data_IF_094268924051
#
_entry.id   IF_094268924051
#
_cell.length_a   1.000
_cell.length_b   1.000
_cell.length_c   1.000
_cell.angle_alpha   90.00
_cell.angle_beta   90.00
_cell.angle_gamma   90.00
#
_symmetry.space_group_name_H-M   'P 1'
#
loop_
_entity.id
_entity.type
_entity.pdbx_description
1 polymer ?
#
# COMPACT_ATOMS: atom_id res chain seq x y z
N UNK A 1 -12.12 29.54 46.74
CA UNK A 1 -12.98 29.29 45.42
C UNK A 1 -12.61 28.66 44.35
N UNK A 2 -12.58 27.52 43.61
CA UNK A 2 -12.09 26.78 42.91
C UNK A 2 -13.49 26.65 41.41
N UNK A 3 -13.29 26.92 40.53
CA UNK A 3 -13.89 27.47 39.43
C UNK A 3 -14.68 25.94 38.65
N UNK A 4 -16.19 25.94 38.96
CA UNK A 4 -16.53 24.46 38.55
C UNK A 4 -16.80 24.55 37.21
N UNK A 5 -16.44 23.35 36.16
CA UNK A 5 -16.42 23.35 34.84
C UNK A 5 -17.92 23.31 34.12
N UNK A 6 -17.82 24.12 33.23
CA UNK A 6 -19.29 23.90 32.82
C UNK A 6 -19.39 22.47 31.71
N UNK A 7 -20.76 21.96 32.07
CA UNK A 7 -20.64 20.76 31.11
C UNK A 7 -20.64 20.64 29.78
N UNK A 8 -19.77 20.58 28.94
CA UNK A 8 -19.59 20.50 27.62
C UNK A 8 -20.36 18.96 27.09
N UNK A 9 -21.61 19.42 26.68
CA UNK A 9 -22.53 18.56 26.22
C UNK A 9 -22.02 17.56 24.85
N UNK A 10 -20.99 16.92 25.40
CA UNK A 10 -20.37 15.41 24.12
C UNK A 10 -21.61 14.62 23.90
N UNK A 11 -22.17 14.86 22.83
CA UNK A 11 -23.06 13.61 22.53
C UNK A 11 -22.18 12.48 22.43
N UNK A 12 -23.00 11.50 23.56
CA UNK A 12 -22.39 10.18 23.62
C UNK A 12 -22.97 10.00 22.13
N UNK A 13 -22.14 9.23 21.18
CA UNK A 13 -22.60 8.39 20.35
C UNK A 13 -22.46 7.00 21.74
N UNK A 14 -23.93 6.70 21.60
CA UNK A 14 -24.35 5.83 22.03
C UNK A 14 -24.06 4.67 20.76
N UNK A 15 -24.90 2.90 20.79
CA UNK A 15 -24.99 2.28 19.93
C UNK A 15 -23.61 1.44 19.20
N UNK A 16 -23.81 0.15 19.64
CA UNK A 16 -23.23 -0.98 18.80
C UNK A 16 -23.38 -0.83 17.49
N UNK A 17 -22.97 -0.49 16.61
CA UNK A 17 -23.13 -1.01 15.31
C UNK A 17 -21.94 -1.54 14.86
N UNK A 18 -21.56 -3.00 14.31
CA UNK A 18 -20.92 -3.25 13.50
C UNK A 18 -20.02 -2.61 12.34
N UNK A 19 -19.10 -1.87 12.75
CA UNK A 19 -18.31 -0.71 11.40
C UNK A 19 -18.81 -1.46 10.20
N UNK A 20 -19.73 -1.46 8.98
CA UNK A 20 -19.61 -2.30 8.20
C UNK A 20 -19.20 -1.58 6.89
N UNK A 21 -18.07 -2.29 6.70
CA UNK A 21 -17.10 -2.55 5.66
C UNK A 21 -17.95 -1.41 4.14
N UNK A 22 -17.98 -0.51 3.99
CA UNK A 22 -18.80 0.70 3.17
C UNK A 22 -17.71 0.65 1.83
N UNK A 23 -18.33 0.52 0.99
CA UNK A 23 -17.64 0.68 -0.34
C UNK A 23 -17.07 2.31 -0.77
N UNK A 24 -17.92 3.29 0.14
CA UNK A 24 -17.62 4.73 -0.19
C UNK A 24 -16.33 4.71 0.89
N UNK A 25 -16.27 4.18 2.06
CA UNK A 25 -14.88 4.35 2.64
C UNK A 25 -13.65 3.40 2.04
N UNK A 26 -13.92 2.12 1.49
CA UNK A 26 -12.78 1.62 0.89
C UNK A 26 -11.98 2.40 -0.28
N UNK A 27 -13.12 3.15 -1.26
CA UNK A 27 -12.59 4.13 -2.42
C UNK A 27 -11.97 5.20 -1.56
N UNK A 28 -12.59 6.09 -0.28
CA UNK A 28 -12.13 6.90 0.14
C UNK A 28 -10.48 6.53 0.41
N UNK A 29 -10.01 4.93 1.35
CA UNK A 29 -8.48 4.98 1.44
C UNK A 29 -8.34 4.13 0.24
N UNK A 30 -8.50 3.79 -0.73
CA UNK A 30 -7.45 3.65 -2.22
C UNK A 30 -7.11 4.76 -2.85
N UNK A 31 -8.08 6.33 -2.84
CA UNK A 31 -7.64 6.94 -3.02
C UNK A 31 -6.43 7.50 -2.47
N UNK A 32 -6.55 7.90 -1.06
CA UNK A 32 -5.59 8.38 -0.01
C UNK A 32 -3.98 7.30 -0.37
N UNK A 33 -4.24 6.10 -0.45
CA UNK A 33 -2.89 4.96 -1.15
C UNK A 33 -2.35 5.19 -2.10
N UNK A 34 -3.26 6.20 -2.97
CA UNK A 34 -2.82 6.50 -4.67
C UNK A 34 -1.99 7.67 -4.61
N UNK A 35 -2.52 8.58 -3.60
CA UNK A 35 -1.66 10.01 -3.36
C UNK A 35 -0.22 9.55 -2.41
N UNK A 36 -0.47 8.83 -1.34
CA UNK A 36 0.60 8.38 -0.65
C UNK A 36 1.53 7.80 -1.41
N UNK A 37 1.64 6.58 -2.82
CA UNK A 37 2.55 6.07 -3.54
C UNK A 37 2.69 7.25 -4.19
N UNK A 38 1.83 8.35 -4.78
CA UNK A 38 2.41 9.76 -5.82
C UNK A 38 3.81 10.07 -5.12
N UNK A 39 3.59 10.78 -3.82
CA UNK A 39 4.42 11.47 -2.68
C UNK A 39 5.67 10.40 -2.87
N UNK A 40 5.81 9.07 -2.62
CA UNK A 40 6.89 8.65 -1.39
C UNK A 40 8.17 8.34 -3.16
N UNK A 41 7.18 8.15 -4.53
CA UNK A 41 7.62 7.60 -5.63
C UNK A 41 8.52 9.58 -6.07
N UNK A 42 8.12 10.40 -5.80
CA UNK A 42 8.51 12.13 -6.14
C UNK A 42 9.59 11.91 -5.19
N UNK A 43 9.51 11.56 -4.04
CA UNK A 43 10.94 11.88 -3.11
C UNK A 43 11.96 11.06 -3.71
N UNK A 44 11.64 10.12 -3.84
CA UNK A 44 12.85 8.74 -4.24
C UNK A 44 13.26 9.08 -5.37
N UNK A 45 12.57 9.83 -6.87
CA UNK A 45 12.92 10.26 -7.38
C UNK A 45 14.30 11.49 -7.44
N UNK A 46 13.72 12.06 -6.79
CA UNK A 46 14.70 13.29 -6.34
C UNK A 46 16.44 12.88 -6.21
N UNK A 47 16.72 11.13 -6.00
CA UNK A 47 18.00 10.75 -6.34
C UNK A 47 18.15 9.48 -6.95
N UNK A 48 19.46 9.63 -7.19
CA UNK A 48 19.54 8.27 -8.57
C UNK A 48 19.51 6.75 -7.95
N UNK A 49 19.94 5.96 -8.93
CA UNK A 49 19.40 4.50 -8.34
C UNK A 49 20.32 4.06 -7.65
N UNK A 50 21.67 4.58 -7.51
CA UNK A 50 22.34 4.03 -6.37
C UNK A 50 22.43 2.80 -5.75
N UNK A 51 22.97 1.47 -7.28
CA UNK A 51 23.24 0.33 -7.08
C UNK A 51 23.59 -0.12 -6.03
N UNK A 52 24.65 0.08 -5.46
CA UNK A 52 25.51 -0.48 -4.63
C UNK A 52 24.55 -0.58 -3.14
N UNK A 53 23.62 0.50 -3.17
CA UNK A 53 22.55 0.24 -1.54
C UNK A 53 21.58 -1.27 -2.22
N UNK A 54 21.45 -1.75 -2.85
CA UNK A 54 20.64 -3.12 -3.48
C UNK A 54 21.68 -4.37 -3.75
N UNK A 55 23.08 -4.59 -3.57
CA UNK A 55 24.24 -4.89 -3.78
C UNK A 55 24.43 -5.79 -2.41
N UNK A 56 24.66 -7.20 -2.59
CA UNK A 56 24.67 -8.14 -1.44
C UNK A 56 26.02 -7.40 -1.19
N UNK A 57 26.10 -7.21 0.91
CA UNK A 57 27.28 -6.69 1.93
C UNK A 57 28.47 -8.08 1.68
N UNK A 58 29.35 -8.44 2.70
CA UNK A 58 30.24 -9.25 2.93
C UNK A 58 29.33 -9.72 4.32
N UNK A 59 28.55 -8.67 5.08
CA UNK A 59 27.68 -9.96 5.86
C UNK A 59 26.54 -10.75 5.81
N UNK A 60 26.39 -10.63 4.38
CA UNK A 60 25.04 -11.27 3.69
C UNK A 60 24.03 -9.89 3.67
N UNK A 61 23.13 -9.98 2.43
CA UNK A 61 22.00 -9.25 1.92
C UNK A 61 22.95 -7.53 1.95
N UNK A 62 22.04 -6.89 1.39
CA UNK A 62 22.03 -5.52 0.97
C UNK A 62 21.90 -4.78 1.88
N UNK A 63 22.17 -2.65 2.12
CA UNK A 63 21.60 -2.35 2.51
C UNK A 63 20.45 -2.23 2.88
N UNK A 64 19.21 -2.29 1.63
CA UNK A 64 17.59 -2.03 1.37
C UNK A 64 17.54 -3.91 2.49
N UNK A 65 17.41 -4.94 2.43
CA UNK A 65 17.06 -6.03 3.05
C UNK A 65 17.50 -5.63 4.46
N UNK A 66 18.71 -4.77 4.94
CA UNK A 66 19.07 -4.75 6.28
C UNK A 66 18.36 -3.79 6.87
N UNK A 67 17.80 -2.59 6.20
CA UNK A 67 17.31 -1.42 6.78
C UNK A 67 15.46 -1.67 6.98
N UNK A 68 15.14 -2.60 5.66
CA UNK A 68 13.71 -2.81 5.73
C UNK A 68 13.38 -4.02 7.16
N UNK A 69 14.36 -5.03 7.43
CA UNK A 69 14.17 -5.69 8.14
C UNK A 69 14.40 -4.69 9.67
N UNK A 70 15.15 -3.90 10.20
CA UNK A 70 15.36 -3.18 11.28
C UNK A 70 14.23 -2.46 11.64
N UNK A 71 13.84 -1.40 10.32
CA UNK A 71 12.77 -0.62 10.37
C UNK A 71 11.10 -1.25 10.84
N UNK A 72 11.20 -2.63 10.48
CA UNK A 72 9.79 -3.54 10.44
C UNK A 72 10.11 -4.01 11.81
N UNK A 73 10.92 -4.46 12.48
CA UNK A 73 10.85 -4.79 13.44
C UNK A 73 10.74 -3.66 14.72
N UNK A 74 10.88 -2.28 14.43
CA UNK A 74 10.49 -1.33 15.29
C UNK A 74 9.07 -1.00 15.17
N UNK A 75 8.57 -1.05 13.74
CA UNK A 75 7.33 -0.77 13.52
C UNK A 75 6.43 -1.94 14.13
N UNK A 76 6.96 -2.93 14.12
CA UNK A 76 6.51 -4.60 15.08
C UNK A 76 6.11 -4.10 16.46
N UNK A 77 7.42 -3.71 16.92
CA UNK A 77 7.31 -3.02 18.70
C UNK A 77 6.17 -1.95 18.64
N UNK A 78 6.20 -1.16 17.90
CA UNK A 78 5.20 0.26 18.32
C UNK A 78 3.90 -0.35 17.70
N UNK A 79 3.67 -1.98 17.58
CA UNK A 79 2.08 -2.12 16.88
C UNK A 79 1.69 -1.95 15.81
N UNK A 80 2.24 -2.10 14.67
CA UNK A 80 2.00 -1.57 13.53
C UNK A 80 0.90 -2.06 12.55
N UNK A 81 1.15 -3.35 13.11
CA UNK A 81 0.94 -4.77 11.87
C UNK A 81 -0.52 -5.02 12.57
N UNK A 82 -1.38 -4.51 12.90
CA UNK A 82 -3.16 -4.40 13.47
C UNK A 82 -3.76 -4.76 11.85
N UNK A 83 -4.05 -4.16 11.52
CA UNK A 83 -4.19 -3.93 10.07
C UNK A 83 -4.57 -5.44 9.68
N UNK A 84 -5.44 -5.72 8.28
CA UNK A 84 -5.01 -6.72 7.33
C UNK A 84 -4.16 -6.15 6.15
N UNK A 85 -4.22 -4.97 6.28
CA UNK A 85 -3.33 -4.56 4.64
C UNK A 85 -1.92 -3.79 5.15
N UNK A 86 -1.35 -3.87 6.91
CA UNK A 86 -0.39 -3.62 7.08
C UNK A 86 0.16 -4.76 6.89
N UNK A 87 1.17 -5.31 5.88
CA UNK A 87 1.39 -6.63 5.63
C UNK A 87 2.97 -6.31 5.47
N UNK A 88 3.75 -7.10 6.59
CA UNK A 88 5.42 -7.52 6.31
C UNK A 88 6.22 -7.89 5.53
N UNK A 89 7.22 -7.45 4.60
CA UNK A 89 7.82 -7.48 4.04
C UNK A 89 8.79 -8.83 4.56
N UNK A 90 9.41 -9.17 5.68
CA UNK A 90 9.71 -10.01 6.21
C UNK A 90 9.02 -10.10 7.63
N UNK A 91 8.84 -11.49 7.38
CA UNK A 91 7.81 -11.90 8.79
C UNK A 91 8.09 -12.85 9.90
N UNK A 92 9.27 -13.69 9.48
CA UNK A 92 10.01 -14.82 9.86
C UNK A 92 10.30 -14.60 11.70
N UNK A 93 10.72 -13.54 11.92
CA UNK A 93 11.28 -12.67 13.15
C UNK A 93 10.57 -11.69 13.61
N UNK A 94 8.95 -11.16 13.74
CA UNK A 94 8.67 -10.23 14.29
C UNK A 94 8.50 -10.10 15.81
N UNK A 95 8.80 -9.07 16.54
CA UNK A 95 8.77 -9.43 18.00
C UNK A 95 7.43 -8.78 17.93
N UNK A 96 6.45 -9.38 19.30
CA UNK A 96 5.09 -8.75 19.73
C UNK A 96 5.20 -7.32 20.17
N UNK A 97 4.18 -6.52 19.90
CA UNK A 97 3.90 -4.99 20.41
C UNK A 97 4.33 -4.91 21.81
N UNK A 98 5.67 -4.03 22.13
CA UNK A 98 6.24 -3.22 23.45
C UNK A 98 4.84 -2.49 23.63
N UNK A 99 4.05 -1.64 22.92
CA UNK A 99 2.92 -0.71 23.35
C UNK A 99 1.45 -1.49 23.07
N UNK A 100 0.72 0.31 23.58
CA UNK A 100 -0.36 -0.89 23.63
C UNK A 100 -1.28 -0.85 22.31
N UNK A 101 -2.02 -2.15 21.60
CA UNK A 101 -2.79 -2.06 20.36
C UNK A 101 -3.71 -1.81 20.55
N UNK A 102 -4.75 -1.35 19.53
CA UNK A 102 -6.49 -0.89 19.17
C UNK A 102 -6.65 -2.37 18.61
N UNK A 103 -7.29 -3.24 18.76
CA UNK A 103 -7.49 -4.43 18.04
C UNK A 103 -8.53 -3.82 16.51
N UNK A 104 -9.05 -4.59 15.34
CA UNK A 104 -8.97 -3.86 14.24
C UNK A 104 -10.40 -4.98 14.30
N UNK A 105 -11.53 -3.79 13.23
CA UNK A 105 -12.54 -5.16 13.09
C UNK A 105 -12.37 -6.23 12.41
N UNK A 106 -13.40 -7.37 12.76
CA UNK A 106 -12.55 -8.75 11.58
C UNK A 106 -13.72 -8.40 10.48
N UNK A 107 -13.48 -7.81 9.90
CA UNK A 107 -14.84 -7.70 8.39
C UNK A 107 -14.12 -8.46 7.35
N UNK A 108 -12.91 -8.71 7.04
CA UNK A 108 -13.10 -9.91 6.41
C UNK A 108 -13.05 -11.01 7.04
N UNK A 109 -13.16 -12.05 5.58
CA UNK A 109 -12.51 -13.41 5.91
C UNK A 109 -11.15 -13.91 6.01
N UNK A 110 -11.51 -15.20 7.44
CA UNK A 110 -9.95 -14.93 7.68
C UNK A 110 -9.26 -15.90 7.23
N UNK A 111 -8.90 -16.25 6.17
CA UNK A 111 -8.10 -16.15 4.62
C UNK A 111 -7.20 -15.12 4.43
N UNK A 112 -7.77 -14.13 4.98
CA UNK A 112 -7.12 -13.02 4.23
C UNK A 112 -6.13 -12.87 5.28
N UNK A 113 -5.80 -13.30 6.31
CA UNK A 113 -4.48 -13.05 6.79
C UNK A 113 -3.64 -13.73 6.56
N UNK A 114 -3.55 -14.91 5.85
CA UNK A 114 -2.52 -15.22 4.89
C UNK A 114 -1.94 -15.26 3.69
N UNK A 115 -3.06 -14.27 2.72
CA UNK A 115 -2.46 -13.86 1.91
C UNK A 115 -1.25 -12.81 2.10
N UNK A 116 -0.43 -12.88 1.48
CA UNK A 116 1.07 -11.75 1.25
C UNK A 116 1.63 -12.30 -0.12
N UNK A 117 1.57 -10.98 -0.79
CA UNK A 117 2.32 -10.82 -2.16
C UNK A 117 3.60 -10.01 -2.10
N UNK A 118 3.87 -9.87 -0.85
CA UNK A 118 4.94 -8.83 -0.59
C UNK A 118 6.23 -9.21 -1.30
N UNK A 119 6.44 -10.29 -1.49
CA UNK A 119 7.87 -11.14 -2.66
C UNK A 119 7.44 -10.67 -4.03
N UNK A 120 6.36 -10.50 -4.37
CA UNK A 120 6.54 -10.10 -6.00
C UNK A 120 6.22 -8.46 -5.73
N UNK A 121 5.70 -7.71 -4.43
CA UNK A 121 5.95 -6.20 -4.85
C UNK A 121 7.30 -5.80 -5.00
N UNK A 122 8.50 -6.76 -3.41
CA UNK A 122 9.64 -6.50 -3.67
C UNK A 122 10.55 -6.78 -4.86
N UNK A 123 10.01 -7.43 -6.10
CA UNK A 123 10.89 -7.86 -6.91
C UNK A 123 10.22 -7.05 -7.98
N UNK A 124 9.18 -6.36 -8.01
CA UNK A 124 8.50 -5.28 -8.99
C UNK A 124 9.14 -4.10 -8.88
N UNK A 125 9.26 -3.70 -7.41
CA UNK A 125 9.43 -2.32 -7.32
C UNK A 125 11.42 -2.14 -7.48
N UNK A 126 12.10 -2.99 -6.91
CA UNK A 126 13.41 -3.21 -7.70
C UNK A 126 13.86 -3.42 -8.74
N UNK A 127 13.31 -4.59 -9.71
CA UNK A 127 13.37 -5.17 -11.04
C UNK A 127 13.08 -4.41 -11.87
N UNK A 128 11.95 -2.99 -11.87
CA UNK A 128 10.53 -3.33 -12.77
C UNK A 128 10.37 -1.86 -12.50
N UNK A 129 10.07 -1.11 -11.48
CA UNK A 129 9.67 0.20 -11.41
C UNK A 129 11.07 1.01 -11.22
N UNK A 130 11.68 0.62 -10.16
CA UNK A 130 12.77 1.96 -9.66
C UNK A 130 13.68 2.01 -10.98
N UNK A 131 13.98 1.20 -12.00
CA UNK A 131 14.66 1.57 -13.13
C UNK A 131 14.13 2.41 -14.24
N UNK A 132 12.78 2.72 -14.29
CA UNK A 132 12.08 3.87 -15.10
C UNK A 132 11.44 5.30 -14.41
N UNK A 133 11.97 5.70 -12.95
CA UNK A 133 12.20 6.68 -12.51
C UNK A 133 13.34 7.46 -11.99
N UNK A 134 13.97 6.36 -11.55
CA UNK A 134 15.23 6.85 -11.08
C UNK A 134 16.46 7.03 -11.84
N UNK A 135 16.98 8.15 -12.24
CA UNK A 135 18.73 8.42 -13.38
C UNK A 135 19.56 7.05 -12.56
N UNK A 136 20.13 6.65 -13.96
CA UNK A 136 21.37 5.69 -13.49
C UNK A 136 22.44 6.66 -12.47
N UNK A 137 23.17 6.44 -11.60
CA UNK A 137 24.18 7.62 -11.19
C UNK A 137 24.83 6.71 -9.12
N UNK A 138 25.63 7.03 -8.74
CA UNK A 138 25.45 7.41 -7.59
C UNK A 138 26.01 8.66 -6.70
N UNK A 139 25.12 8.90 -5.74
CA UNK A 139 25.51 9.77 -4.76
C UNK A 139 25.98 9.78 -3.52
N UNK A 140 26.35 8.29 -3.23
CA UNK A 140 26.99 8.13 -1.85
C UNK A 140 25.20 7.99 -1.05
N UNK A 141 24.32 8.85 -1.14
CA UNK A 141 23.37 8.30 0.03
C UNK A 141 22.59 7.86 0.07
N UNK A 142 23.18 6.44 0.83
CA UNK A 142 22.23 5.11 0.38
C UNK A 142 20.96 4.79 1.67
N UNK A 143 21.59 5.36 2.37
CA UNK A 143 20.90 5.26 3.88
C UNK A 143 19.74 6.28 3.90
N UNK A 144 19.85 7.12 3.14
CA UNK A 144 17.98 7.91 2.76
C UNK A 144 17.75 7.16 1.17
N UNK A 145 18.36 7.29 0.78
CA UNK A 145 18.06 5.68 -0.91
C UNK A 145 16.63 4.82 0.31
N UNK A 146 17.61 4.17 0.77
CA UNK A 146 16.97 3.05 1.60
C UNK A 146 15.95 3.39 2.13
N UNK A 147 15.49 4.53 3.34
CA UNK A 147 14.39 5.26 3.70
C UNK A 147 13.44 5.40 2.81
N UNK A 148 13.90 6.19 1.69
CA UNK A 148 12.48 6.01 0.91
C UNK A 148 12.21 5.12 0.14
N UNK A 149 12.77 3.98 -0.25
CA UNK A 149 12.51 3.08 -0.82
C UNK A 149 12.04 2.33 0.30
N UNK A 150 11.74 2.27 1.39
CA UNK A 150 11.08 1.54 2.08
C UNK A 150 9.80 2.23 2.24
N UNK A 151 9.58 3.70 2.04
CA UNK A 151 8.21 4.10 1.73
C UNK A 151 7.70 3.82 0.77
N UNK A 152 8.36 4.03 -0.44
CA UNK A 152 7.61 3.38 -1.22
C UNK A 152 7.04 1.92 -1.33
N UNK A 153 7.86 1.12 -0.97
CA UNK A 153 7.53 -0.41 -0.52
C UNK A 153 5.95 -0.30 0.27
N UNK A 154 6.14 0.09 1.94
CA UNK A 154 4.72 0.01 2.61
C UNK A 154 3.85 1.04 1.38
N UNK A 155 3.90 2.11 0.86
CA UNK A 155 2.51 2.70 -0.04
C UNK A 155 2.29 1.92 -0.85
N UNK A 156 3.25 0.93 -1.85
CA UNK A 156 2.83 0.37 -2.77
C UNK A 156 1.97 -1.47 -1.81
N UNK A 157 2.74 -2.04 -0.73
CA UNK A 157 2.27 -2.52 -0.38
C UNK A 157 0.72 -3.03 0.17
N UNK A 158 0.31 -1.67 0.99
CA UNK A 158 -0.82 -1.21 1.91
C UNK A 158 -2.00 -1.06 0.58
N UNK A 159 -1.51 -0.36 -0.24
CA UNK A 159 -2.14 0.28 -1.39
C UNK A 159 -2.99 -1.39 -2.93
N UNK A 160 -2.15 -2.22 -2.51
CA UNK A 160 -2.23 -3.71 -3.25
C UNK A 160 -2.81 -4.52 -2.16
N UNK A 161 -2.60 -4.58 -1.07
CA UNK A 161 -3.35 -5.65 0.38
C UNK A 161 -4.54 -5.26 0.42
N UNK A 162 -5.17 -4.21 0.33
CA UNK A 162 -6.58 -3.11 0.51
C UNK A 162 -7.05 -3.73 -0.38
N UNK A 163 -6.97 -3.95 -1.39
CA UNK A 163 -7.70 -5.16 -2.47
C UNK A 163 -8.15 -6.23 -2.13
N UNK A 164 -8.28 -6.65 -0.33
CA UNK A 164 -8.95 -7.47 0.12
C UNK A 164 -10.34 -7.22 0.85
N UNK A 165 -10.10 -5.60 0.85
CA UNK A 165 -11.44 -5.44 1.71
C UNK A 165 -12.50 -4.89 0.22
N UNK A 166 -11.54 -4.35 -1.40
CA UNK A 166 -12.17 -4.95 -2.69
C UNK A 166 -13.00 -5.72 -3.17
N UNK A 167 -12.69 -7.23 -2.64
CA UNK A 167 -12.66 -8.36 -3.07
C UNK A 167 -13.84 -8.88 -2.13
N UNK A 168 -13.67 -8.30 -0.50
CA UNK A 168 -14.64 -8.91 0.32
C UNK A 168 -16.20 -8.01 0.18
N UNK A 169 -15.87 -6.63 -0.32
CA UNK A 169 -17.38 -5.61 -0.51
C UNK A 169 -17.97 -6.13 -2.04
N UNK A 170 -17.03 -6.46 -3.28
CA UNK A 170 -17.76 -6.78 -3.59
C UNK A 170 -18.47 -8.14 -3.87
N UNK A 171 -17.81 -8.90 -3.17
CA UNK A 171 -18.22 -10.63 -2.60
C UNK A 171 -19.75 -10.54 -2.18
N UNK A 172 -19.41 -9.49 -0.96
CA UNK A 172 -20.61 -9.16 -0.11
C UNK A 172 -21.81 -8.51 -1.06
N UNK A 173 -21.67 -7.71 -1.45
CA UNK A 173 -22.80 -6.74 -2.96
C UNK A 173 -23.49 -8.22 -3.73
N UNK A 174 -22.68 -9.36 -4.89
CA UNK A 174 -22.92 -10.18 -5.29
C UNK A 174 -22.34 -11.51 -5.69
N UNK A 175 -22.51 -12.09 -4.52
CA UNK A 175 -22.06 -13.14 -3.92
C UNK A 175 -21.86 -14.59 -5.16
N UNK A 176 -23.25 -14.35 -5.85
CA UNK A 176 -24.05 -14.84 -7.03
C UNK A 176 -22.93 -14.97 -7.97
N UNK A 177 -22.35 -13.74 -8.44
CA UNK A 177 -21.36 -13.27 -9.93
C UNK A 177 -20.22 -14.31 -9.23
N UNK A 178 -20.01 -14.09 -7.91
CA UNK A 178 -18.04 -14.88 -7.92
C UNK A 178 -18.23 -16.33 -7.09
N UNK A 179 -19.35 -16.64 -6.20
CA UNK A 179 -19.61 -18.26 -6.05
C UNK A 179 -19.28 -19.70 -6.74
N UNK A 180 -20.13 -19.59 -8.02
CA UNK A 180 -19.67 -20.21 -8.90
C UNK A 180 -18.32 -20.48 -9.41
N UNK A 181 -17.58 -19.24 -9.76
CA UNK A 181 -16.51 -19.22 -10.51
C UNK A 181 -15.57 -19.73 -8.80
N UNK A 182 -15.48 -19.62 -7.88
CA UNK A 182 -15.05 -19.65 -6.97
C UNK A 182 -14.52 -20.74 -6.45
N UNK A 183 -15.75 -21.81 -6.91
CA UNK A 183 -16.19 -22.96 -6.53
C UNK A 183 -15.52 -24.32 -7.61
N UNK A 184 -15.39 -23.55 -8.69
CA UNK A 184 -14.86 -24.18 -9.75
C UNK A 184 -13.15 -23.80 -9.75
N UNK A 185 -12.53 -23.33 -9.01
CA UNK A 185 -11.38 -22.34 -8.36
C UNK A 185 -10.51 -21.27 -9.99
N UNK A 186 -11.75 -21.02 -10.77
CA UNK A 186 -11.56 -20.38 -11.90
C UNK A 186 -10.91 -19.10 -11.93
N UNK A 187 -9.57 -18.84 -12.24
CA UNK A 187 -9.06 -17.50 -12.06
C UNK A 187 -10.14 -16.35 -12.48
N UNK A 188 -10.32 -15.52 -11.11
CA UNK A 188 -11.59 -14.90 -11.23
C UNK A 188 -11.09 -13.18 -11.70
N UNK A 189 -9.76 -13.28 -11.96
CA UNK A 189 -9.06 -11.65 -12.10
C UNK A 189 -9.80 -11.14 -13.30
N UNK A 190 -9.88 -11.22 -14.31
CA UNK A 190 -10.42 -10.88 -15.42
C UNK A 190 -12.14 -10.56 -15.07
N UNK A 191 -13.02 -11.07 -14.26
CA UNK A 191 -14.39 -10.85 -13.49
C UNK A 191 -14.04 -9.52 -12.72
N UNK A 192 -13.09 -9.54 -12.34
CA UNK A 192 -13.15 -8.18 -11.31
C UNK A 192 -12.67 -6.94 -11.98
N UNK A 193 -12.26 -6.93 -13.02
CA UNK A 193 -12.11 -6.02 -13.94
C UNK A 193 -13.18 -5.11 -15.00
N UNK A 194 -14.21 -6.34 -15.36
CA UNK A 194 -15.77 -5.97 -16.07
C UNK A 194 -16.22 -5.25 -15.79
N UNK A 195 -16.31 -5.06 -14.07
CA UNK A 195 -17.89 -4.02 -13.04
C UNK A 195 -16.98 -2.95 -13.51
N UNK A 196 -15.72 -2.53 -14.00
CA UNK A 196 -15.56 -0.67 -13.31
C UNK A 196 -15.03 -0.04 -14.64
N UNK A 197 -15.52 0.00 -16.12
CA UNK A 197 -15.60 0.53 -17.02
C UNK A 197 -14.81 2.67 -17.01
N UNK A 198 -15.27 2.59 -15.71
CA UNK A 198 -14.75 3.95 -15.04
C UNK A 198 -13.58 4.40 -14.08
N UNK A 199 -12.69 3.01 -14.00
CA UNK A 199 -11.58 2.99 -13.29
C UNK A 199 -10.36 4.11 -14.71
N UNK A 200 -10.35 3.32 -14.84
CA UNK A 200 -9.43 3.58 -16.00
C UNK A 200 -9.45 5.30 -16.59
N UNK A 201 -10.87 5.82 -17.09
CA UNK A 201 -11.64 6.88 -17.46
C UNK A 201 -11.12 8.00 -16.41
N UNK A 202 -11.37 7.71 -15.10
CA UNK A 202 -11.17 8.52 -14.00
C UNK A 202 -9.44 8.48 -13.45
N UNK A 203 -8.65 7.45 -13.49
CA UNK A 203 -7.15 7.80 -13.45
C UNK A 203 -6.56 8.07 -15.20
N UNK A 204 -6.85 8.37 -15.90
CA UNK A 204 -6.34 8.78 -16.91
C UNK A 204 -6.95 10.37 -17.00
N UNK A 205 -8.30 10.68 -16.84
CA UNK A 205 -8.31 12.14 -16.04
C UNK A 205 -7.79 12.69 -14.69
N UNK A 206 -7.50 12.04 -14.07
CA UNK A 206 -6.94 12.13 -12.51
C UNK A 206 -5.30 12.83 -12.81
N UNK A 207 -4.65 11.61 -13.84
CA UNK A 207 -3.45 11.95 -14.31
C UNK A 207 -3.24 13.19 -15.19
N UNK A 208 -4.06 13.74 -16.11
CA UNK A 208 -4.52 14.54 -16.57
C UNK A 208 -4.77 15.91 -15.76
N UNK A 209 -5.53 15.81 -14.61
CA UNK A 209 -5.59 16.75 -13.66
C UNK A 209 -4.17 17.22 -13.29
N UNK A 210 -3.24 16.15 -12.66
CA UNK A 210 -1.95 16.14 -11.76
C UNK A 210 -0.56 17.05 -12.73
N UNK A 211 -1.32 16.66 -14.54
CA UNK A 211 -0.79 17.63 -15.03
C UNK A 211 -0.93 19.08 -14.57
N UNK A 212 -1.86 19.76 -14.06
CA UNK A 212 -2.09 20.81 -13.91
C UNK A 212 -1.89 21.31 -13.13
N UNK A 213 -0.94 21.09 -11.91
CA UNK A 213 -0.27 21.60 -10.86
C UNK A 213 1.26 21.10 -11.17
N UNK A 214 1.57 22.52 -11.69
CA UNK A 214 3.34 22.61 -11.60
C UNK A 214 4.07 21.34 -12.10
N UNK A 215 5.49 21.69 -12.79
CA UNK A 215 6.87 21.84 -13.24
C UNK A 215 7.51 20.26 -12.62
N UNK A 216 6.95 19.36 -13.06
CA UNK A 216 8.09 18.19 -13.62
C UNK A 216 7.73 17.09 -14.37
N UNK A 217 6.78 18.00 -15.68
CA UNK A 217 5.92 17.08 -16.62
C UNK A 217 6.14 15.89 -17.81
N UNK A 218 7.62 15.06 -17.30
CA UNK A 218 7.73 14.52 -18.12
C UNK A 218 8.55 13.17 -17.26
N UNK A 219 9.13 13.23 -16.21
CA UNK A 219 9.41 11.84 -15.21
C UNK A 219 7.93 11.72 -14.91
N UNK A 220 7.06 12.40 -13.99
CA UNK A 220 5.70 11.91 -13.96
C UNK A 220 4.82 11.08 -14.54
N UNK A 221 4.78 12.16 -15.85
CA UNK A 221 3.43 11.88 -17.18
C UNK A 221 4.40 10.17 -17.19
N UNK A 222 5.43 9.50 -17.29
CA UNK A 222 5.87 8.66 -18.13
C UNK A 222 6.06 8.03 -16.42
N UNK A 223 6.13 7.92 -16.12
CA UNK A 223 5.87 6.83 -14.71
C UNK A 223 4.43 6.31 -14.35
N UNK A 224 3.85 7.54 -14.44
CA UNK A 224 2.30 7.21 -14.16
C UNK A 224 2.07 6.15 -15.32
N UNK A 225 2.16 6.78 -16.68
CA UNK A 225 1.89 6.01 -17.60
C UNK A 225 2.28 4.51 -17.64
N UNK A 226 3.93 4.32 -17.12
CA UNK A 226 4.25 2.84 -17.39
C UNK A 226 3.78 1.92 -15.58
N UNK A 227 3.76 2.64 -14.62
CA UNK A 227 2.89 2.10 -13.44
C UNK A 227 1.42 1.48 -14.03
N UNK A 228 0.67 2.72 -14.56
CA UNK A 228 -0.63 2.11 -14.80
C UNK A 228 -0.57 0.60 -15.70
N UNK A 229 0.29 0.91 -16.85
CA UNK A 229 0.82 -0.37 -18.02
C UNK A 229 1.11 -1.60 -17.60
N UNK A 230 2.05 -1.37 -16.10
CA UNK A 230 2.44 -2.49 -15.62
C UNK A 230 1.60 -2.82 -14.36
N UNK A 231 1.16 -2.48 -13.76
CA UNK A 231 -0.28 -2.78 -12.74
C UNK A 231 -1.09 -3.46 -13.86
N UNK A 232 -1.20 -2.93 -14.77
CA UNK A 232 -2.15 -3.86 -15.87
C UNK A 232 -1.47 -5.20 -16.48
N UNK A 233 -0.18 -5.19 -16.53
CA UNK A 233 0.45 -6.32 -17.04
C UNK A 233 0.71 -7.49 -15.93
N UNK A 234 0.65 -7.11 -14.40
CA UNK A 234 0.34 -8.17 -13.11
C UNK A 234 -0.90 -8.10 -12.62
N UNK A 235 -2.01 -7.56 -13.75
CA UNK A 235 -3.21 -8.15 -13.50
C UNK A 235 -3.16 -9.22 -14.60
#
# INVERSE_FOLDING_TARGET
>A
LPLSPHPTRRRAMDAGGGEQLSLAAVRDQLIREEDSIVFALIERAKRPRNTPAYSAAAAGGSLAEFFVREAQVLHAKAGHYQKPEDVPFFSQDLPPPVFPTKGHPKVLHPFASSVCVNDAIWKMYFNELLPLFTADGDDGNYAETVALDFACLQALSRRIHCGKYVAEVKFKDAPQDYSPPIRAKVNLVGALYFTSSNYLSRLISWLIWLTSYTLLPQLIFHLLYRLTRFLLHFS
#
